data_IF_419198654963
#
_entry.id   IF_419198654963
#
_cell.length_a   1.000
_cell.length_b   1.000
_cell.length_c   1.000
_cell.angle_alpha   90.00
_cell.angle_beta   90.00
_cell.angle_gamma   90.00
#
_symmetry.space_group_name_H-M   'P 1'
#
loop_
_entity.id
_entity.type
_entity.pdbx_description
1 polymer ?
#
# COMPACT_ATOMS: atom_id res chain seq x y z
N UNK A 1 -7.14 6.22 -15.32
CA UNK A 1 -7.09 6.86 -13.98
C UNK A 1 -8.05 6.16 -13.90
N UNK A 2 -8.01 5.69 -12.43
CA UNK A 2 -9.05 4.68 -11.71
C UNK A 2 -10.51 5.23 -12.17
N UNK A 3 -11.37 5.01 -12.60
CA UNK A 3 -12.85 5.72 -12.78
C UNK A 3 -13.36 5.82 -10.77
N UNK A 4 -12.80 6.30 -10.21
CA UNK A 4 -13.41 6.72 -8.93
C UNK A 4 -15.50 6.24 -8.54
N UNK A 5 -16.00 5.92 -7.93
CA UNK A 5 -17.57 6.01 -8.56
C UNK A 5 -17.59 7.23 -7.69
N UNK A 6 -18.82 8.28 -8.29
CA UNK A 6 -18.95 9.46 -7.78
C UNK A 6 -20.22 8.80 -6.95
N UNK A 7 -19.59 9.05 -5.67
CA UNK A 7 -20.66 9.06 -4.67
C UNK A 7 -21.27 10.52 -4.00
N UNK A 8 -22.61 10.37 -3.73
CA UNK A 8 -23.26 11.75 -2.97
C UNK A 8 -22.61 11.10 -1.50
N UNK A 9 -22.59 12.47 -0.76
CA UNK A 9 -22.52 12.23 1.12
C UNK A 9 -23.41 11.55 1.45
N UNK A 10 -24.49 11.08 0.75
CA UNK A 10 -25.73 10.45 1.40
C UNK A 10 -25.39 8.82 0.87
N UNK A 11 -24.95 8.75 -0.24
CA UNK A 11 -24.83 7.12 -0.66
C UNK A 11 -22.97 6.41 0.32
N UNK A 12 -22.34 7.68 0.35
CA UNK A 12 -21.14 6.56 0.85
C UNK A 12 -21.37 6.59 2.60
N UNK A 13 -21.92 7.74 3.10
CA UNK A 13 -23.20 7.05 4.35
C UNK A 13 -23.78 5.53 4.45
N UNK A 14 -25.22 5.35 3.45
CA UNK A 14 -25.69 4.24 3.20
C UNK A 14 -24.50 2.88 2.52
N UNK A 15 -23.43 3.38 2.16
CA UNK A 15 -22.47 2.12 1.95
C UNK A 15 -21.69 2.26 2.65
N UNK A 16 -21.38 2.70 4.05
CA UNK A 16 -20.66 2.43 5.41
C UNK A 16 -21.89 2.21 6.32
N UNK A 17 -23.13 2.25 6.38
CA UNK A 17 -24.08 1.33 6.84
C UNK A 17 -23.82 0.04 6.87
N UNK A 18 -23.19 -0.42 5.81
CA UNK A 18 -24.03 -1.75 5.80
C UNK A 18 -22.72 -2.45 6.32
N UNK A 19 -21.64 -1.94 6.94
CA UNK A 19 -20.46 -2.60 7.46
C UNK A 19 -19.98 -1.82 9.29
N UNK A 20 -20.19 -0.82 9.24
CA UNK A 20 -20.40 0.19 10.46
C UNK A 20 -21.51 0.75 11.08
N UNK A 21 -21.99 -0.27 12.49
CA UNK A 21 -23.85 0.06 12.99
C UNK A 21 -23.41 1.75 13.97
N UNK A 22 -24.23 2.45 13.85
CA UNK A 22 -24.38 3.57 14.57
C UNK A 22 -22.75 4.63 13.89
N UNK A 23 -22.63 5.63 14.87
CA UNK A 23 -21.57 6.11 14.29
C UNK A 23 -21.73 7.21 13.41
N UNK A 24 -22.86 7.77 13.55
CA UNK A 24 -23.88 8.79 12.46
C UNK A 24 -23.00 9.71 11.97
N UNK A 25 -22.49 10.45 12.89
CA UNK A 25 -21.66 12.09 13.09
C UNK A 25 -19.81 11.18 12.11
N UNK A 26 -19.49 10.50 12.49
CA UNK A 26 -18.25 10.15 12.36
C UNK A 26 -18.25 9.90 10.49
N UNK A 27 -19.47 8.62 10.40
CA UNK A 27 -19.44 8.68 8.98
C UNK A 27 -20.28 10.06 7.92
N UNK A 28 -20.60 10.55 8.73
CA UNK A 28 -21.18 11.82 7.68
C UNK A 28 -19.54 12.76 7.66
N UNK A 29 -19.30 13.19 8.55
CA UNK A 29 -17.48 13.59 8.75
C UNK A 29 -16.76 13.32 7.55
N UNK A 30 -16.58 11.86 7.42
CA UNK A 30 -15.41 11.50 6.20
C UNK A 30 -16.49 11.06 5.16
N UNK A 31 -17.69 11.14 5.10
CA UNK A 31 -18.35 10.98 3.92
C UNK A 31 -18.46 12.96 2.97
N UNK A 32 -18.32 13.68 3.82
CA UNK A 32 -17.92 15.06 3.54
C UNK A 32 -16.51 15.51 3.37
N UNK A 33 -15.46 14.87 3.58
CA UNK A 33 -14.45 15.07 3.29
C UNK A 33 -13.94 14.13 1.77
N UNK A 34 -14.55 12.98 1.37
CA UNK A 34 -14.76 12.34 0.37
C UNK A 34 -15.00 13.62 -0.83
N UNK A 35 -16.40 13.84 -0.63
CA UNK A 35 -17.19 14.80 -1.40
C UNK A 35 -16.24 15.53 -1.79
N UNK A 36 -15.46 16.31 -0.73
CA UNK A 36 -14.86 17.86 -0.81
C UNK A 36 -13.91 17.98 -1.90
N UNK A 37 -13.49 16.37 -1.75
CA UNK A 37 -12.27 15.69 -2.70
C UNK A 37 -12.42 16.34 -4.26
N UNK A 38 -13.58 15.17 -4.54
CA UNK A 38 -14.19 15.27 -6.12
C UNK A 38 -14.61 16.73 -5.96
N UNK A 39 -15.33 17.59 -5.52
CA UNK A 39 -15.58 18.84 -5.71
C UNK A 39 -14.30 19.99 -5.89
N UNK A 40 -13.11 19.96 -5.34
CA UNK A 40 -11.79 20.31 -5.50
C UNK A 40 -11.64 19.63 -7.13
N UNK A 41 -11.89 18.71 -7.31
CA UNK A 41 -11.40 18.23 -9.16
C UNK A 41 -12.26 19.02 -9.68
N UNK A 42 -13.60 19.69 -9.60
CA UNK A 42 -14.71 20.12 -10.34
C UNK A 42 -14.38 21.76 -10.49
N UNK A 43 -12.83 22.13 -9.33
CA UNK A 43 -12.60 23.04 -9.48
C UNK A 43 -12.08 23.95 -10.48
N UNK A 44 -11.67 25.09 -10.92
CA UNK A 44 -10.57 25.68 -11.76
C UNK A 44 -9.26 25.73 -11.43
N UNK A 45 -8.55 25.57 -12.26
CA UNK A 45 -6.51 24.73 -11.62
C UNK A 45 -6.14 26.04 -10.74
N UNK A 46 -6.72 27.17 -11.15
CA UNK A 46 -6.00 28.08 -9.92
C UNK A 46 -6.69 28.21 -8.59
N UNK A 47 -8.21 27.33 -8.63
CA UNK A 47 -8.79 27.53 -7.33
C UNK A 47 -8.68 26.35 -6.79
N UNK A 48 -8.32 25.37 -7.40
CA UNK A 48 -8.08 23.38 -6.97
C UNK A 48 -6.68 23.65 -6.12
N UNK A 49 -5.70 24.70 -6.30
CA UNK A 49 -4.36 24.60 -5.73
C UNK A 49 -4.68 24.90 -4.00
N UNK A 50 -5.86 25.75 -4.13
CA UNK A 50 -5.94 26.53 -2.96
C UNK A 50 -6.40 25.73 -1.91
N UNK A 51 -7.05 24.81 -2.35
CA UNK A 51 -8.53 23.75 -1.51
C UNK A 51 -7.66 22.82 -1.26
N UNK A 52 -7.26 22.79 0.64
CA UNK A 52 -6.77 21.81 1.08
C UNK A 52 -7.36 20.94 1.25
N UNK A 53 -7.03 19.62 1.45
CA UNK A 53 -8.16 18.66 2.63
C UNK A 53 -8.67 19.06 3.41
N UNK A 54 -10.27 18.24 3.69
CA UNK A 54 -10.68 18.73 5.34
C UNK A 54 -10.20 17.46 6.21
N UNK A 55 -8.67 17.10 7.11
CA UNK A 55 -8.44 16.12 7.98
C UNK A 55 -9.08 16.49 8.95
N UNK A 56 -9.65 14.94 9.62
CA UNK A 56 -10.65 14.88 10.75
C UNK A 56 -9.60 14.08 11.80
N UNK A 57 -10.40 14.26 13.10
CA UNK A 57 -9.64 14.03 14.27
C UNK A 57 -10.85 13.11 14.95
N UNK A 58 -10.89 11.68 15.10
CA UNK A 58 -11.92 10.79 15.45
C UNK A 58 -11.66 10.63 16.38
N UNK A 59 -12.51 11.23 17.68
CA UNK A 59 -12.60 10.99 19.38
C UNK A 59 -13.16 10.22 19.76
N UNK A 60 -12.93 8.61 20.44
CA UNK A 60 -13.97 7.78 21.33
C UNK A 60 -12.84 7.01 21.49
N UNK A 61 -14.17 5.55 22.73
CA UNK A 61 -13.39 4.83 22.57
C UNK A 61 -12.54 3.54 21.81
N UNK A 62 -11.98 2.78 22.71
CA UNK A 62 -11.15 1.90 21.18
C UNK A 62 -12.18 1.14 20.96
N UNK A 63 -12.32 0.24 19.92
CA UNK A 63 -13.59 -1.16 19.28
C UNK A 63 -14.63 -0.22 19.18
N UNK A 64 -14.70 1.11 19.10
CA UNK A 64 -16.56 1.69 18.78
C UNK A 64 -16.23 1.93 17.12
N UNK A 65 -15.67 1.49 16.19
CA UNK A 65 -15.21 1.45 14.72
C UNK A 65 -14.60 2.45 14.15
N UNK A 66 -13.38 3.39 14.50
CA UNK A 66 -12.72 4.53 14.14
C UNK A 66 -11.94 3.91 13.05
N UNK A 67 -11.26 2.87 13.27
CA UNK A 67 -10.43 2.58 12.10
C UNK A 67 -11.21 1.62 11.12
N UNK A 68 -12.13 0.90 10.97
CA UNK A 68 -13.49 0.23 10.06
C UNK A 68 -13.73 1.44 9.30
N UNK A 69 -14.05 2.63 10.31
CA UNK A 69 -14.96 3.22 8.85
C UNK A 69 -13.92 4.07 8.33
N UNK A 70 -12.07 4.61 8.72
CA UNK A 70 -11.70 4.73 8.05
C UNK A 70 -11.25 4.16 6.92
N UNK A 71 -11.09 2.33 7.20
CA UNK A 71 -10.88 1.30 6.15
C UNK A 71 -11.91 1.27 5.12
N UNK A 72 -12.81 1.37 5.42
CA UNK A 72 -14.15 1.18 4.57
C UNK A 72 -13.90 2.51 3.73
N UNK A 73 -14.10 3.14 3.84
CA UNK A 73 -13.80 4.81 3.31
C UNK A 73 -13.13 4.59 2.14
N UNK A 74 -11.79 4.17 2.46
CA UNK A 74 -10.81 4.10 1.98
C UNK A 74 -10.79 3.29 0.54
N UNK A 75 -11.62 1.93 1.00
CA UNK A 75 -12.09 1.16 -0.30
C UNK A 75 -12.90 1.12 -0.71
N UNK A 76 -13.95 2.04 -0.52
CA UNK A 76 -15.20 2.89 -1.31
C UNK A 76 -14.43 3.89 -2.27
N UNK A 77 -13.66 4.70 -1.68
CA UNK A 77 -12.84 5.26 -2.63
C UNK A 77 -11.60 5.20 -3.43
N UNK A 78 -11.55 3.58 -3.53
CA UNK A 78 -10.63 3.04 -4.33
C UNK A 78 -9.28 3.99 -4.09
N UNK A 79 -8.69 4.15 -2.28
CA UNK A 79 -7.53 4.87 -1.88
C UNK A 79 -6.47 4.18 -1.80
N UNK A 80 -5.54 4.59 -2.15
CA UNK A 80 -4.17 4.00 -1.11
C UNK A 80 -4.56 4.15 0.73
N UNK A 81 -4.48 2.87 1.36
CA UNK A 81 -4.19 3.30 2.31
C UNK A 81 -3.69 3.02 3.55
N UNK A 82 -3.20 3.72 4.54
CA UNK A 82 -2.20 2.95 5.57
C UNK A 82 -2.57 3.45 6.94
N UNK A 83 -2.61 2.43 7.47
CA UNK A 83 -2.66 2.61 9.60
C UNK A 83 -1.23 2.61 9.99
N UNK A 84 -0.91 3.89 10.67
CA UNK A 84 -0.40 4.25 11.68
C UNK A 84 -0.42 4.46 12.80
N UNK A 85 0.37 4.04 13.88
CA UNK A 85 0.31 4.06 15.31
C UNK A 85 1.39 5.43 15.46
N UNK A 86 0.35 6.47 16.45
CA UNK A 86 1.62 7.72 16.48
C UNK A 86 2.73 7.47 17.67
N UNK A 87 2.57 6.62 18.42
CA UNK A 87 3.85 5.67 19.51
C UNK A 87 4.82 5.43 18.79
N UNK A 88 4.40 4.80 17.64
CA UNK A 88 5.80 3.77 16.98
C UNK A 88 6.99 5.14 17.04
N UNK A 89 6.57 6.39 16.91
CA UNK A 89 7.62 7.78 16.53
C UNK A 89 8.35 7.85 18.04
N UNK A 90 8.19 7.56 19.00
CA UNK A 90 8.16 8.04 20.35
C UNK A 90 8.90 7.09 21.61
N UNK A 91 9.67 6.02 20.40
CA UNK A 91 10.90 5.01 21.36
C UNK A 91 12.39 5.97 21.45
N UNK A 92 13.07 5.93 22.25
CA UNK A 92 13.92 5.76 22.43
C UNK A 92 15.34 4.50 21.21
N UNK A 93 14.46 4.53 20.40
CA UNK A 93 15.09 3.77 19.28
C UNK A 93 15.07 4.43 17.89
N UNK A 94 15.58 5.42 17.98
CA UNK A 94 15.50 7.00 16.98
C UNK A 94 16.99 6.53 15.77
N UNK A 95 17.19 5.20 15.63
CA UNK A 95 17.87 4.66 14.08
C UNK A 95 16.45 4.06 13.40
N UNK A 96 16.31 4.77 12.71
CA UNK A 96 15.57 4.12 11.41
C UNK A 96 14.26 4.14 10.96
N UNK A 97 13.68 5.03 11.64
CA UNK A 97 12.18 5.18 11.04
C UNK A 97 11.48 6.95 11.59
N UNK A 98 11.67 7.31 10.53
CA UNK A 98 11.43 8.42 10.01
C UNK A 98 10.13 8.73 10.03
N UNK A 99 9.28 9.83 10.20
CA UNK A 99 7.81 10.09 10.10
C UNK A 99 7.68 10.30 8.59
N UNK A 100 8.16 10.64 7.04
CA UNK A 100 8.43 10.29 5.97
C UNK A 100 8.04 8.92 5.52
N UNK A 101 8.39 7.74 6.60
CA UNK A 101 8.12 6.83 6.19
C UNK A 101 6.54 6.04 6.44
N UNK A 102 5.61 6.94 6.82
CA UNK A 102 4.36 6.87 6.66
C UNK A 102 4.34 7.29 4.86
N UNK A 103 4.48 8.48 4.57
CA UNK A 103 4.07 8.77 2.98
C UNK A 103 4.78 7.52 1.85
N UNK A 104 5.66 7.23 2.28
CA UNK A 104 6.66 6.00 1.26
C UNK A 104 5.82 4.70 2.00
N UNK A 105 5.59 4.15 2.58
CA UNK A 105 4.23 3.34 2.67
C UNK A 105 3.40 3.16 1.70
N UNK A 106 2.59 4.29 2.27
CA UNK A 106 1.54 4.59 1.26
C UNK A 106 1.60 5.23 -0.14
N UNK A 107 2.77 5.08 -0.74
CA UNK A 107 3.40 4.86 -2.10
C UNK A 107 3.12 3.35 -2.56
N UNK A 108 3.76 2.78 -1.39
CA UNK A 108 4.14 1.27 -1.87
C UNK A 108 3.01 0.17 -1.68
N UNK A 109 1.74 0.70 -0.77
CA UNK A 109 0.34 0.80 -1.29
C UNK A 109 -0.78 1.05 -2.20
N UNK A 110 -0.27 2.61 -2.88
CA UNK A 110 -0.55 2.14 -4.13
C UNK A 110 -0.16 2.03 -5.12
N UNK A 111 0.87 1.77 -5.49
CA UNK A 111 1.84 0.35 -6.39
C UNK A 111 1.09 -0.76 -6.21
N UNK A 112 0.83 -0.96 -5.11
CA UNK A 112 0.36 -3.04 -4.88
C UNK A 112 -0.75 -2.67 -5.42
N UNK A 113 -1.64 -1.39 -5.01
CA UNK A 113 -3.20 -2.09 -5.63
C UNK A 113 -2.88 -1.32 -6.83
N UNK A 114 -2.77 -0.43 -7.40
CA UNK A 114 -2.85 0.01 -9.19
C UNK A 114 -1.72 -1.78 -10.08
N UNK A 115 -0.76 -2.27 -10.07
CA UNK A 115 -0.41 -3.29 -9.78
C UNK A 115 -1.85 -4.41 -10.15
N UNK A 116 -2.35 -4.46 -9.28
CA UNK A 116 -3.09 -5.91 -9.15
C UNK A 116 -4.69 -5.22 -10.07
N UNK A 117 -4.64 -3.98 -9.94
CA UNK A 117 -5.83 -3.68 -11.14
C UNK A 117 -5.37 -3.67 -12.72
N UNK A 118 -3.82 -3.65 -13.15
CA UNK A 118 -3.51 -3.34 -14.21
C UNK A 118 -3.54 -4.83 -14.85
N UNK A 119 -3.21 -5.53 -13.69
CA UNK A 119 -2.97 -7.07 -14.30
C UNK A 119 -4.26 -7.35 -14.71
N UNK A 120 -5.19 -6.65 -14.22
CA UNK A 120 -6.83 -7.54 -14.32
C UNK A 120 -7.03 -7.14 -15.66
N UNK A 121 -6.59 -5.94 -16.30
CA UNK A 121 -6.57 -5.09 -17.53
C UNK A 121 -5.09 -6.10 -18.86
N UNK A 122 -4.51 -6.52 -18.29
CA UNK A 122 -3.72 -7.67 -19.37
C UNK A 122 -3.85 -9.31 -19.45
N UNK A 123 -5.27 -9.59 -18.24
CA UNK A 123 -5.23 -10.80 -18.18
C UNK A 123 -5.32 -11.98 -19.50
N UNK A 124 -6.15 -11.50 -20.27
CA UNK A 124 -6.60 -12.56 -21.33
C UNK A 124 -5.12 -12.53 -22.30
N UNK A 125 -4.00 -11.57 -22.56
CA UNK A 125 -2.91 -11.40 -22.72
C UNK A 125 -2.01 -12.55 -22.14
N UNK A 126 -2.16 -12.66 -20.81
CA UNK A 126 -0.93 -13.03 -20.10
C UNK A 126 -1.55 -14.56 -20.00
N UNK A 127 -2.74 -14.83 -19.63
CA UNK A 127 -3.80 -16.29 -19.97
C UNK A 127 -2.83 -17.03 -21.08
N UNK A 128 -3.28 -16.50 -22.41
CA UNK A 128 -2.60 -16.65 -23.91
C UNK A 128 -0.91 -17.02 -23.55
N UNK A 129 -0.47 -16.03 -23.07
CA UNK A 129 1.20 -16.27 -22.93
C UNK A 129 1.59 -17.39 -22.01
N UNK A 130 1.07 -17.65 -20.85
CA UNK A 130 1.31 -18.39 -20.26
C UNK A 130 0.84 -20.12 -20.93
N UNK A 131 -0.41 -20.15 -21.15
CA UNK A 131 -1.08 -21.14 -21.86
C UNK A 131 0.41 -21.73 -22.83
N UNK A 132 0.59 -20.52 -24.03
CA UNK A 132 1.93 -20.96 -24.42
C UNK A 132 3.21 -21.75 -23.93
N UNK A 133 3.73 -20.98 -23.25
CA UNK A 133 4.60 -21.91 -22.10
C UNK A 133 4.36 -23.33 -21.01
N UNK A 134 3.38 -23.22 -21.02
CA UNK A 134 3.00 -24.49 -20.47
C UNK A 134 2.88 -25.44 -22.08
N UNK A 135 2.04 -24.92 -22.94
CA UNK A 135 2.21 -26.38 -23.85
C UNK A 135 3.40 -26.33 -24.43
N UNK A 136 4.29 -25.50 -24.42
CA UNK A 136 5.93 -25.97 -24.79
C UNK A 136 6.39 -26.44 -23.61
N UNK A 137 6.35 -26.44 -22.36
CA UNK A 137 6.72 -27.43 -21.54
C UNK A 137 5.88 -29.22 -21.72
N UNK A 138 4.86 -28.61 -22.25
CA UNK A 138 4.24 -30.54 -22.20
C UNK A 138 4.46 -30.80 -23.53
N UNK A 139 4.99 -30.26 -24.77
CA UNK A 139 5.53 -31.34 -25.61
C UNK A 139 6.82 -31.09 -26.69
N UNK A 140 7.97 -29.89 -25.52
CA UNK A 140 9.11 -29.48 -26.12
C UNK A 140 8.84 -28.36 -27.33
N UNK A 141 9.75 -28.05 -27.21
CA UNK A 141 10.04 -26.90 -28.46
C UNK A 141 10.06 -27.17 -30.04
N UNK A 142 10.31 -28.60 -29.83
CA UNK A 142 10.29 -29.06 -31.25
C UNK A 142 8.68 -30.19 -31.83
N UNK A 143 7.73 -29.79 -30.82
CA UNK A 143 7.00 -30.57 -31.23
C UNK A 143 6.17 -29.77 -32.88
N UNK A 144 5.45 -30.91 -33.31
CA UNK A 144 5.06 -30.35 -34.84
C UNK A 144 3.96 -29.57 -34.22
N UNK A 145 3.08 -28.71 -35.22
CA UNK A 145 1.90 -28.33 -35.40
C UNK A 145 0.83 -28.87 -34.55
N UNK A 146 0.33 -30.20 -35.46
CA UNK A 146 -0.62 -31.07 -34.96
C UNK A 146 -0.39 -31.21 -33.54
N UNK A 147 0.62 -31.79 -32.93
CA UNK A 147 0.57 -32.33 -31.76
C UNK A 147 0.32 -30.93 -30.73
N UNK A 148 1.06 -29.57 -30.92
CA UNK A 148 0.77 -28.45 -30.07
C UNK A 148 -0.65 -27.94 -30.16
N UNK A 149 -1.56 -28.27 -31.31
CA UNK A 149 -3.05 -28.10 -31.39
C UNK A 149 -3.99 -29.26 -30.57
N UNK A 150 -3.41 -30.25 -30.75
CA UNK A 150 -4.41 -31.55 -30.36
C UNK A 150 -4.06 -31.36 -28.33
N UNK A 151 -2.69 -31.33 -28.13
CA UNK A 151 -2.21 -30.62 -26.44
C UNK A 151 -2.84 -29.87 -26.00
N UNK A 152 -3.08 -28.83 -27.15
CA UNK A 152 -3.71 -27.30 -26.37
C UNK A 152 -5.14 -26.81 -26.55
N UNK A 153 -6.00 -28.15 -27.19
CA UNK A 153 -7.13 -28.82 -27.08
C UNK A 153 -7.18 -29.56 -25.59
N UNK A 154 -6.10 -30.39 -25.52
CA UNK A 154 -6.56 -31.65 -23.86
C UNK A 154 -6.56 -30.32 -22.83
N UNK A 155 -5.43 -29.53 -22.58
CA UNK A 155 -5.33 -28.54 -21.85
C UNK A 155 -6.67 -27.61 -21.56
N UNK A 156 -7.57 -26.95 -22.46
CA UNK A 156 -8.43 -26.40 -22.33
C UNK A 156 -9.41 -27.25 -21.87
N UNK A 157 -9.35 -28.74 -22.32
CA UNK A 157 -10.49 -29.64 -21.70
C UNK A 157 -10.34 -29.77 -20.26
N UNK A 158 -9.05 -29.28 -19.34
CA UNK A 158 -8.67 -30.14 -18.48
C UNK A 158 -8.58 -31.53 -17.93
N UNK A 159 -8.10 -31.72 -19.41
CA UNK A 159 -7.21 -33.05 -19.59
C UNK A 159 -6.41 -33.74 -18.71
N UNK A 160 -5.39 -32.64 -18.41
CA UNK A 160 -4.02 -32.68 -18.28
C UNK A 160 -4.08 -32.03 -16.63
N UNK A 161 -5.27 -31.89 -15.81
CA UNK A 161 -4.98 -31.25 -14.63
C UNK A 161 -3.96 -32.16 -13.48
N UNK A 162 -3.93 -33.34 -13.58
CA UNK A 162 -3.17 -33.93 -12.72
C UNK A 162 -1.95 -34.48 -12.99
N UNK A 163 -1.01 -33.58 -14.19
CA UNK A 163 0.39 -34.00 -14.62
C UNK A 163 1.16 -32.89 -14.06
N UNK A 164 2.30 -33.63 -13.65
CA UNK A 164 3.47 -32.45 -13.56
C UNK A 164 4.05 -31.71 -14.71
N UNK A 165 4.65 -30.80 -14.49
CA UNK A 165 4.90 -29.76 -15.73
C UNK A 165 6.63 -29.11 -14.96
N UNK A 166 7.10 -29.36 -15.94
CA UNK A 166 8.72 -28.64 -15.30
C UNK A 166 8.80 -27.11 -15.93
N UNK A 167 8.38 -25.67 -15.31
CA UNK A 167 8.13 -24.32 -15.66
C UNK A 167 9.85 -23.65 -15.25
N UNK A 168 10.05 -22.91 -16.13
CA UNK A 168 11.37 -22.02 -15.54
C UNK A 168 10.22 -20.66 -14.97
N UNK A 169 9.97 -20.67 -13.75
CA UNK A 169 9.84 -19.36 -13.04
C UNK A 169 10.59 -18.54 -12.56
N UNK A 170 10.34 -17.28 -13.01
CA UNK A 170 10.91 -16.25 -12.13
C UNK A 170 10.87 -16.26 -10.60
N UNK A 171 11.81 -15.90 -9.39
CA UNK A 171 11.52 -16.07 -8.64
C UNK A 171 10.76 -14.64 -7.73
N UNK A 172 10.35 -15.00 -7.55
CA UNK A 172 9.61 -13.53 -6.93
C UNK A 172 10.67 -12.75 -5.97
N UNK A 173 10.48 -11.60 -5.69
CA UNK A 173 11.06 -11.35 -4.56
C UNK A 173 11.13 -12.08 -3.64
N UNK A 174 11.57 -12.61 -2.95
CA UNK A 174 11.52 -13.65 -1.63
C UNK A 174 11.95 -12.66 -0.51
N UNK A 175 11.40 -11.60 -0.04
CA UNK A 175 11.33 -10.65 1.15
C UNK A 175 12.57 -11.31 2.28
N UNK A 176 13.67 -10.88 2.29
CA UNK A 176 14.66 -11.02 2.66
C UNK A 176 14.66 -12.56 3.30
N UNK A 177 15.30 -14.06 3.48
CA UNK A 177 15.43 -14.49 4.44
C UNK A 177 16.07 -13.86 5.83
N UNK A 178 14.49 -14.26 6.80
CA UNK A 178 14.78 -14.17 8.26
C UNK A 178 15.29 -15.36 8.29
N UNK A 179 16.34 -15.18 8.15
CA UNK A 179 17.41 -16.30 8.73
C UNK A 179 19.23 -16.02 9.05
N UNK A 180 19.69 -15.02 9.07
CA UNK A 180 20.66 -14.21 9.35
C UNK A 180 20.50 -13.16 10.24
N UNK A 181 20.18 -13.25 11.49
CA UNK A 181 19.66 -12.24 12.31
C UNK A 181 20.76 -13.59 13.83
N UNK A 182 22.28 -12.52 13.48
CA UNK A 182 23.02 -12.48 14.97
C UNK A 182 22.76 -13.48 15.94
N UNK A 183 24.15 -14.88 15.33
CA UNK A 183 24.95 -15.35 16.57
C UNK A 183 26.15 -14.26 17.18
N UNK A 184 25.97 -13.77 18.50
CA UNK A 184 26.33 -13.06 19.23
C UNK A 184 27.92 -13.94 19.61
N UNK A 185 29.15 -13.35 19.24
CA UNK A 185 30.47 -13.75 19.24
C UNK A 185 31.14 -14.32 18.01
N UNK A 186 30.86 -14.18 16.84
CA UNK A 186 31.81 -14.77 15.62
C UNK A 186 32.45 -13.37 15.03
N UNK A 187 33.49 -13.47 14.78
CA UNK A 187 34.60 -12.36 14.20
C UNK A 187 34.05 -11.53 13.06
N UNK A 188 33.73 -10.33 13.11
CA UNK A 188 33.53 -9.51 11.55
C UNK A 188 34.85 -9.64 10.33
N UNK A 189 34.42 -10.35 9.69
CA UNK A 189 35.41 -10.89 8.76
C UNK A 189 34.34 -10.27 7.39
N UNK A 190 34.88 -8.74 7.10
CA UNK A 190 33.96 -8.42 5.51
C UNK A 190 33.85 -9.42 4.18
N UNK A 191 33.46 -10.70 4.28
CA UNK A 191 33.24 -11.45 3.18
C UNK A 191 31.81 -11.27 2.89
N UNK A 192 30.82 -10.75 3.24
CA UNK A 192 29.13 -10.86 3.21
C UNK A 192 28.80 -10.98 1.18
N UNK A 193 29.07 -11.79 0.74
CA UNK A 193 28.17 -11.65 -0.22
C UNK A 193 28.06 -11.00 -1.29
N UNK A 194 29.40 -10.38 -1.80
CA UNK A 194 29.56 -10.12 -2.91
C UNK A 194 28.88 -10.68 -4.39
N UNK A 195 28.34 -12.37 -4.23
CA UNK A 195 27.54 -12.73 -4.87
C UNK A 195 26.05 -12.79 -5.11
N UNK A 196 25.85 -12.21 -3.45
CA UNK A 196 24.22 -11.95 -3.63
C UNK A 196 23.71 -10.61 -4.03
N UNK A 197 24.43 -9.63 -3.76
CA UNK A 197 24.84 -8.59 -4.21
C UNK A 197 24.33 -8.64 -5.70
N UNK A 198 25.49 -9.31 -6.11
CA UNK A 198 25.69 -9.48 -7.99
C UNK A 198 24.61 -10.35 -8.31
N UNK A 199 23.93 -11.18 -7.89
CA UNK A 199 22.20 -11.56 -7.99
C UNK A 199 21.45 -10.50 -8.25
N UNK A 200 21.04 -9.87 -7.46
CA UNK A 200 20.11 -8.33 -7.14
C UNK A 200 20.28 -7.63 -8.25
N UNK A 201 21.91 -7.42 -9.28
CA UNK A 201 21.99 -6.20 -10.24
C UNK A 201 21.89 -7.24 -11.51
N UNK A 202 22.08 -8.82 -11.40
CA UNK A 202 22.53 -8.89 -12.85
C UNK A 202 20.68 -10.21 -12.15
N UNK A 203 19.64 -9.69 -12.52
CA UNK A 203 17.99 -10.13 -12.72
C UNK A 203 18.27 -11.69 -12.13
N UNK A 204 17.50 -12.29 -11.24
CA UNK A 204 18.00 -13.69 -10.83
C UNK A 204 17.21 -14.56 -12.28
N UNK A 205 18.15 -15.36 -12.83
CA UNK A 205 18.05 -16.64 -13.43
C UNK A 205 16.70 -16.97 -13.04
N UNK A 206 15.92 -17.12 -14.30
CA UNK A 206 14.20 -18.38 -14.24
C UNK A 206 15.02 -19.81 -13.17
N UNK A 207 14.52 -19.79 -12.18
CA UNK A 207 14.68 -21.39 -11.40
C UNK A 207 13.58 -22.66 -12.17
N UNK A 208 14.64 -23.64 -12.53
CA UNK A 208 12.91 -24.92 -13.16
C UNK A 208 12.83 -25.14 -11.77
N UNK A 209 11.52 -25.29 -12.25
CA UNK A 209 10.88 -26.10 -10.85
C UNK A 209 9.55 -27.22 -11.20
N UNK A 210 9.73 -28.02 -10.88
CA UNK A 210 8.62 -29.00 -10.87
C UNK A 210 7.35 -29.11 -10.15
N UNK A 211 6.10 -28.28 -10.56
CA UNK A 211 4.60 -28.41 -10.31
C UNK A 211 3.58 -28.59 -10.83
N UNK A 212 2.45 -29.04 -10.13
CA UNK A 212 1.39 -29.52 -10.76
C UNK A 212 0.88 -28.52 -11.89
N UNK A 213 0.09 -28.81 -12.84
CA UNK A 213 -0.42 -27.82 -14.03
C UNK A 213 -0.94 -26.96 -13.58
N UNK A 214 -1.99 -26.91 -12.80
CA UNK A 214 -2.27 -25.68 -11.52
C UNK A 214 -1.82 -24.88 -11.18
N UNK A 215 -0.99 -25.11 -10.50
CA UNK A 215 -0.16 -24.03 -9.42
C UNK A 215 1.02 -23.42 -10.78
N UNK A 216 1.52 -24.49 -11.70
CA UNK A 216 2.19 -24.04 -12.42
C UNK A 216 1.31 -22.53 -13.04
N UNK A 217 -0.02 -23.15 -14.12
CA UNK A 217 -0.41 -22.45 -14.82
C UNK A 217 -0.93 -20.65 -13.80
N UNK A 218 -1.19 -20.62 -12.51
CA UNK A 218 -1.42 -19.55 -11.67
C UNK A 218 -0.30 -18.82 -11.32
N UNK A 219 0.91 -19.94 -11.68
CA UNK A 219 2.35 -18.97 -11.39
C UNK A 219 2.65 -17.98 -12.48
N UNK A 220 2.48 -19.00 -13.94
CA UNK A 220 2.77 -18.33 -15.01
C UNK A 220 1.73 -17.47 -15.72
N UNK A 221 0.56 -17.07 -15.72
CA UNK A 221 -0.24 -16.28 -15.38
C UNK A 221 0.19 -14.97 -14.91
N UNK A 222 0.43 -15.33 -13.46
CA UNK A 222 0.97 -13.90 -12.88
C UNK A 222 2.03 -13.31 -13.51
N UNK A 223 3.55 -14.26 -13.51
CA UNK A 223 4.63 -13.74 -14.20
C UNK A 223 4.32 -13.00 -15.69
N UNK A 224 3.68 -13.50 -16.43
CA UNK A 224 3.12 -12.92 -17.80
C UNK A 224 2.34 -11.47 -17.92
N UNK A 225 1.23 -11.56 -16.57
CA UNK A 225 0.72 -10.07 -16.18
C UNK A 225 1.58 -9.26 -15.77
N UNK A 226 2.79 -9.91 -15.15
CA UNK A 226 3.54 -9.07 -14.33
C UNK A 226 4.72 -7.97 -15.58
N UNK A 227 5.58 -9.07 -16.22
CA UNK A 227 6.30 -8.55 -17.67
C UNK A 227 5.05 -7.68 -18.73
N UNK A 228 3.86 -7.99 -18.76
CA UNK A 228 2.85 -6.60 -19.93
C UNK A 228 2.63 -5.58 -19.08
N UNK A 229 3.48 -5.11 -18.01
CA UNK A 229 3.02 -4.16 -17.13
C UNK A 229 3.93 -3.44 -17.57
N UNK A 230 3.87 -1.84 -17.58
CA UNK A 230 4.95 -0.74 -18.32
C UNK A 230 4.91 0.07 -16.93
N UNK A 231 6.21 -0.94 -16.28
CA UNK A 231 6.51 -0.18 -14.68
C UNK A 231 6.64 1.24 -14.32
N UNK A 232 6.92 1.76 -15.63
CA UNK A 232 7.31 3.35 -15.25
C UNK A 232 6.02 4.34 -15.22
N UNK A 233 4.70 3.77 -16.34
CA UNK A 233 4.01 4.63 -16.17
C UNK A 233 3.15 3.97 -14.71
N UNK A 234 3.28 2.84 -14.33
CA UNK A 234 2.29 2.62 -13.36
C UNK A 234 3.08 2.74 -12.14
N UNK A 235 4.57 3.30 -11.96
CA UNK A 235 4.92 3.99 -10.64
C UNK A 235 4.56 5.36 -10.92
N UNK A 236 4.59 6.25 -11.99
CA UNK A 236 4.45 7.59 -12.13
C UNK A 236 2.90 7.89 -12.01
N UNK A 237 2.04 6.50 -12.02
CA UNK A 237 0.34 6.68 -11.68
C UNK A 237 0.06 6.59 -10.45
N UNK A 238 1.03 5.70 -9.71
CA UNK A 238 0.81 5.15 -8.23
C UNK A 238 1.23 6.46 -7.50
N UNK A 239 2.32 6.89 -8.14
CA UNK A 239 2.29 8.42 -7.06
C UNK A 239 1.53 9.62 -6.76
N UNK A 240 0.87 9.93 -8.29
CA UNK A 240 -0.32 10.59 -8.83
C UNK A 240 -2.07 10.46 -8.03
N UNK A 241 -1.82 8.98 -7.56
CA UNK A 241 -2.82 8.41 -7.10
C UNK A 241 -2.72 8.08 -5.52
N UNK A 242 -1.32 8.18 -5.04
CA UNK A 242 -0.78 8.27 -3.88
C UNK A 242 -1.24 9.88 -3.17
N UNK A 243 -0.75 10.92 -4.20
CA UNK A 243 -0.98 12.50 -3.78
C UNK A 243 -2.55 12.72 -3.71
N UNK A 244 -3.07 12.64 -4.94
CA UNK A 244 -4.26 12.87 -5.16
C UNK A 244 -5.20 11.87 -4.34
N UNK A 245 -5.16 11.24 -3.82
CA UNK A 245 -6.58 9.81 -3.94
C UNK A 245 -5.98 9.15 -2.23
N UNK A 246 -4.73 9.37 -1.77
CA UNK A 246 -4.47 8.54 -0.25
C UNK A 246 -5.22 8.63 0.87
N UNK A 247 -5.00 8.37 1.95
CA UNK A 247 -5.52 8.12 2.72
C UNK A 247 -4.50 7.57 4.28
N UNK A 248 -4.38 8.35 5.13
CA UNK A 248 -3.41 8.26 6.44
C UNK A 248 -4.23 8.48 7.63
N UNK A 249 -4.01 7.13 8.13
CA UNK A 249 -4.68 7.09 9.48
C UNK A 249 -3.90 7.03 10.72
N UNK A 250 -3.95 7.99 11.51
CA UNK A 250 -3.06 7.91 12.14
C UNK A 250 -3.65 7.69 13.90
N UNK A 251 -3.18 6.33 14.53
CA UNK A 251 -4.01 5.86 15.59
C UNK A 251 -3.64 6.25 16.80
N UNK A 252 -3.70 6.65 18.00
CA UNK A 252 -3.43 6.78 19.23
C UNK A 252 -2.47 8.60 19.34
N UNK A 253 -3.32 9.32 18.65
CA UNK A 253 -2.62 10.90 18.43
C UNK A 253 -2.83 11.79 19.83
N UNK A 254 -3.48 10.56 20.49
CA UNK A 254 -4.14 11.33 22.02
C UNK A 254 -2.57 11.16 23.33
N UNK A 255 -1.71 9.97 22.87
CA UNK A 255 -0.69 9.24 23.71
C UNK A 255 0.72 10.11 22.98
N UNK A 256 0.30 10.91 22.01
CA UNK A 256 1.68 12.21 21.62
C UNK A 256 1.36 13.48 22.32
N UNK A 257 0.09 13.74 22.98
CA UNK A 257 -0.25 14.68 23.65
C UNK A 257 -0.25 15.14 24.97
N UNK A 258 0.08 13.74 25.56
CA UNK A 258 -0.07 13.29 26.84
C UNK A 258 1.10 14.11 27.68
N UNK A 259 0.94 14.93 28.45
CA UNK A 259 2.28 14.98 29.38
C UNK A 259 2.26 14.02 30.61
N UNK A 260 3.75 14.63 30.88
CA UNK A 260 4.12 13.02 32.53
C UNK A 260 3.91 13.83 33.66
N UNK A 261 2.68 13.88 34.15
CA UNK A 261 2.33 14.49 35.71
C UNK A 261 3.43 13.87 36.30
N UNK A 262 5.10 15.07 36.10
CA UNK A 262 5.81 14.36 37.16
C UNK A 262 7.03 15.13 36.77
N UNK A 263 7.14 17.03 36.32
CA UNK A 263 7.81 17.14 35.85
C UNK A 263 9.54 17.45 34.69
N UNK A 264 9.59 18.04 34.25
CA UNK A 264 10.27 17.75 32.93
C UNK A 264 11.50 16.55 32.97
N UNK A 265 11.07 15.82 32.73
CA UNK A 265 11.57 14.59 32.27
C UNK A 265 11.82 14.15 31.13
N UNK A 266 12.90 13.87 30.38
CA UNK A 266 13.17 13.88 28.95
C UNK A 266 12.40 13.08 27.94
N UNK A 267 11.36 12.38 28.34
CA UNK A 267 10.19 11.85 27.55
C UNK A 267 9.37 12.99 26.94
N UNK A 268 9.06 14.03 27.97
CA UNK A 268 8.45 14.95 26.80
C UNK A 268 8.81 15.55 25.82
N UNK A 269 9.92 15.70 25.59
CA UNK A 269 10.31 16.65 24.44
C UNK A 269 10.21 15.68 23.18
N UNK A 270 10.19 14.31 23.50
CA UNK A 270 10.09 13.21 22.36
C UNK A 270 8.83 13.10 21.73
N UNK A 271 7.85 12.85 22.52
CA UNK A 271 5.94 13.34 22.09
C UNK A 271 5.56 14.32 21.28
N UNK A 272 6.24 15.50 22.12
CA UNK A 272 6.18 17.14 21.03
C UNK A 272 6.76 17.00 19.73
N UNK A 273 7.97 16.11 20.01
CA UNK A 273 8.67 16.57 18.68
C UNK A 273 8.04 15.41 17.51
N UNK A 274 6.92 14.49 17.90
CA UNK A 274 6.55 14.11 16.98
C UNK A 274 5.43 14.77 16.16
N UNK A 275 5.02 15.60 17.54
CA UNK A 275 3.61 16.29 16.75
C UNK A 275 4.51 17.23 15.39
N UNK A 276 5.54 18.01 15.91
CA UNK A 276 6.60 18.76 14.80
C UNK A 276 7.16 18.06 13.75
N UNK A 277 7.15 16.70 13.83
CA UNK A 277 7.67 15.99 12.80
C UNK A 277 6.54 15.71 11.47
N UNK A 278 5.25 15.36 12.52
CA UNK A 278 4.45 15.25 11.51
C UNK A 278 3.73 16.29 10.92
N UNK A 279 3.66 17.67 11.24
CA UNK A 279 2.93 18.90 10.70
C UNK A 279 3.59 18.93 9.38
N UNK A 280 4.98 18.97 8.98
CA UNK A 280 5.11 18.97 7.38
C UNK A 280 4.44 18.42 6.52
N UNK A 281 3.97 16.85 7.01
CA UNK A 281 3.49 15.98 6.20
C UNK A 281 1.89 16.29 5.88
N UNK A 282 1.12 16.86 7.25
CA UNK A 282 0.09 17.64 7.02
C UNK A 282 -0.31 18.98 6.24
N UNK A 283 0.31 19.41 6.77
CA UNK A 283 0.47 21.00 6.14
C UNK A 283 1.29 20.59 4.12
N UNK A 284 1.66 19.64 3.91
CA UNK A 284 2.22 20.12 2.85
C UNK A 284 3.38 19.98 2.21
N UNK A 285 4.18 18.44 2.41
CA UNK A 285 5.63 18.87 2.19
C UNK A 285 6.04 18.08 0.76
N UNK A 286 7.21 17.96 0.20
CA UNK A 286 7.73 16.77 -0.75
C UNK A 286 8.77 15.40 0.26
N UNK A 287 8.12 14.74 0.09
CA UNK A 287 8.93 13.43 0.59
C UNK A 287 9.56 12.83 -0.77
N UNK A 288 11.07 12.60 -0.11
CA UNK A 288 11.74 11.55 -1.16
C UNK A 288 11.19 10.22 -1.05
N UNK A 289 10.83 9.45 -1.97
CA UNK A 289 10.94 7.84 -2.26
C UNK A 289 11.39 7.55 -3.20
N UNK A 290 11.83 5.92 -2.80
CA UNK A 290 12.64 5.10 -3.78
C UNK A 290 12.13 5.33 -6.05
N UNK A 291 10.86 5.22 -5.47
CA UNK A 291 9.65 5.84 -6.83
C UNK A 291 10.10 7.03 -7.59
N UNK A 292 9.88 8.10 -6.49
CA UNK A 292 10.45 9.81 -6.90
C UNK A 292 10.27 10.53 -5.64
N UNK A 293 9.85 11.61 -6.17
CA UNK A 293 9.36 12.61 -5.33
C UNK A 293 7.74 12.95 -4.76
N UNK A 294 7.47 12.98 -3.81
CA UNK A 294 5.55 12.74 -3.50
C UNK A 294 5.38 14.32 -2.67
N UNK A 295 4.32 14.77 -3.33
CA UNK A 295 4.12 15.80 -2.41
C UNK A 295 2.83 15.06 -1.94
N UNK A 296 2.76 16.03 0.00
CA UNK A 296 1.94 15.37 0.21
C UNK A 296 0.45 16.32 0.44
N UNK A 297 0.12 18.18 0.41
CA UNK A 297 -0.91 18.50 0.15
C UNK A 297 -2.37 17.89 -0.26
N UNK A 298 -2.16 17.10 -0.57
CA UNK A 298 -3.88 16.57 -0.79
C UNK A 298 -4.09 14.74 -0.22
N UNK A 299 -3.09 14.46 0.51
CA UNK A 299 -3.51 13.32 1.23
C UNK A 299 -4.52 13.91 2.40
N UNK A 300 -5.63 12.65 2.73
CA UNK A 300 -6.43 12.93 3.38
C UNK A 300 -5.79 12.32 4.70
N UNK A 301 -5.61 13.32 6.10
CA UNK A 301 -5.50 12.61 7.23
C UNK A 301 -6.25 12.46 8.19
N UNK A 302 -6.77 11.09 8.63
CA UNK A 302 -7.64 10.59 9.96
C UNK A 302 -6.78 10.48 10.73
N UNK A 303 -7.07 10.94 11.27
CA UNK A 303 -6.24 11.08 13.08
C UNK A 303 -7.42 10.25 13.71
N UNK A 304 -6.92 9.47 15.14
CA UNK A 304 -7.70 8.93 15.88
C UNK A 304 -7.36 8.94 17.44
N UNK A 305 -8.26 8.92 18.64
CA UNK A 305 -7.85 9.15 20.11
C UNK A 305 -8.76 8.57 20.57
N UNK A 306 -8.06 7.96 22.35
CA UNK A 306 -9.65 7.89 23.30
C UNK A 306 -9.70 9.26 24.33
N UNK A 307 -8.66 9.99 23.91
CA UNK A 307 -8.65 11.45 24.78
C UNK A 307 -9.17 11.29 26.21
N UNK A 308 -8.81 10.02 27.12
CA UNK A 308 -9.11 9.71 28.56
C UNK A 308 -8.25 10.50 29.48
N UNK A 309 -6.92 10.98 28.95
CA UNK A 309 -5.52 11.67 29.97
C UNK A 309 -5.17 12.68 29.11
N UNK A 310 -5.71 13.29 28.10
CA UNK A 310 -5.45 14.52 26.92
C UNK A 310 -7.06 15.07 26.36
N UNK A 311 -6.48 16.31 26.10
CA UNK A 311 -7.54 16.89 25.19
C UNK A 311 -7.56 17.12 23.96
N UNK A 312 -7.89 17.42 23.09
CA UNK A 312 -7.69 18.02 21.87
C UNK A 312 -7.11 19.42 21.41
N UNK A 313 -7.69 19.55 22.40
CA UNK A 313 -6.75 21.32 22.73
C UNK A 313 -5.17 21.54 23.78
N UNK A 314 -4.73 20.01 23.62
CA UNK A 314 -3.21 19.66 24.14
C UNK A 314 -2.46 19.54 23.10
N UNK A 315 -2.61 19.14 21.79
CA UNK A 315 -2.21 19.53 20.87
C UNK A 315 -1.56 20.92 20.18
N UNK A 316 -0.34 20.80 19.46
CA UNK A 316 0.11 21.63 19.14
C UNK A 316 -0.46 22.32 18.22
N UNK A 317 -0.87 24.22 18.41
CA UNK A 317 -1.72 25.28 17.47
C UNK A 317 -2.06 25.08 16.31
N UNK A 318 -0.71 24.79 15.79
CA UNK A 318 -0.68 24.32 14.16
C UNK A 318 -0.82 22.72 13.87
N UNK A 319 -0.95 21.88 14.90
CA UNK A 319 -1.80 20.77 14.61
C UNK A 319 -3.21 20.34 14.37
N UNK A 320 -3.94 21.54 15.46
CA UNK A 320 -5.09 21.92 15.50
C UNK A 320 -5.85 22.54 14.19
N UNK A 321 -5.38 23.41 13.72
CA UNK A 321 -5.81 24.38 12.73
C UNK A 321 -5.80 23.19 11.64
#
# INVERSE_FOLDING_TARGET
MIDVPIYSPREIVSELDRFIIGQNDAKRAVAIALRNRWRRLQLPEAMRDEVVPKNILMIGPTGCGKTEIARRLAKLAQAPFIKVEATKFTEVGYVGRDVESIVRDLVEASITMLREQNRKGVQVKAEAAAEERILTALVGDGASADTRVKFKRMLRAGELEDKEIEVALSDAPAGMPIGMMDMPGAPQNGAINLGEMMKGMFGRQPTKRKLPLPEARAALEREEADRLLDTDALTKDALRHAENNGIVFLDEIDKICAKTEGGFRGGDVSREGVQRDLLPLIEGTTVSTKYGPIKTDYILFIASGAFHVAKPADLLPELQG
#
